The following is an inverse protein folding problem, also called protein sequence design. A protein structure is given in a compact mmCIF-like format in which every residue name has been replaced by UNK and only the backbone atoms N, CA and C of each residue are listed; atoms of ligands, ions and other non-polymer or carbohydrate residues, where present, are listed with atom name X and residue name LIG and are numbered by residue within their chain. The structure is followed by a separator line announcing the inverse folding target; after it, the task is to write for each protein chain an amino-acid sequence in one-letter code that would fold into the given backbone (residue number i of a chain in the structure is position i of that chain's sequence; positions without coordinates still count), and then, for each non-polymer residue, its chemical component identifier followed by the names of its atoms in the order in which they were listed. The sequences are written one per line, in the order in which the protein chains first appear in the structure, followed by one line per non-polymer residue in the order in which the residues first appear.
data_IF_156873549786
#
_entry.id   IF_156873549786
#
_cell.length_a   1.000
_cell.length_b   1.000
_cell.length_c   1.000
_cell.angle_alpha   90.00
_cell.angle_beta   90.00
_cell.angle_gamma   90.00
#
_symmetry.space_group_name_H-M   'P 1'
#
loop_
_entity.id
_entity.type
_entity.pdbx_description
1 polymer ?
#
# COMPACT_ATOMS: atom_id res chain seq x y z
N UNK A 1 -14.46 -4.29 -6.40
CA UNK A 1 -14.28 -2.46 -6.57
C UNK A 1 -13.71 -1.94 -5.36
N UNK A 2 -12.93 -0.67 -5.46
CA UNK A 2 -12.60 -0.43 -4.07
C UNK A 2 -11.87 1.14 -4.41
N UNK A 3 -12.27 1.64 -3.18
CA UNK A 3 -10.84 3.05 -3.29
C UNK A 3 -9.55 2.82 -2.47
N UNK A 4 -8.26 2.86 -3.12
CA UNK A 4 -7.45 2.60 -3.29
C UNK A 4 -6.25 3.79 -3.14
N UNK A 5 -5.48 4.28 -2.41
CA UNK A 5 -4.87 5.25 -2.30
C UNK A 5 -3.03 4.82 -2.13
N UNK A 6 -2.85 5.21 -3.36
CA UNK A 6 -1.01 4.51 -3.73
C UNK A 6 -0.38 5.79 -3.28
N UNK A 7 0.76 5.18 -2.38
CA UNK A 7 1.98 6.07 -2.17
C UNK A 7 3.42 5.44 -2.82
N UNK A 8 3.29 6.33 -3.56
CA UNK A 8 4.74 5.92 -4.54
C UNK A 8 5.83 7.01 -5.21
N UNK A 9 6.92 7.05 -4.69
CA UNK A 9 7.53 8.18 -4.56
C UNK A 9 8.11 7.91 -6.23
N UNK A 10 7.69 6.85 -6.97
CA UNK A 10 8.31 7.05 -8.57
C UNK A 10 7.25 7.48 -9.44
N UNK A 11 7.04 8.64 -10.10
CA UNK A 11 5.94 9.06 -10.64
C UNK A 11 5.52 8.09 -11.97
N UNK A 12 6.74 7.40 -12.32
CA UNK A 12 6.36 6.54 -13.62
C UNK A 12 5.53 4.98 -13.19
N UNK A 13 6.33 4.89 -12.00
CA UNK A 13 5.48 3.52 -11.47
C UNK A 13 4.20 3.90 -10.84
N UNK A 14 4.13 5.04 -10.62
CA UNK A 14 2.54 5.23 -10.02
C UNK A 14 1.46 5.50 -11.11
N UNK A 15 2.05 5.90 -12.43
CA UNK A 15 1.31 6.13 -13.47
C UNK A 15 0.83 4.44 -14.12
N UNK A 16 1.52 3.49 -14.04
CA UNK A 16 1.62 2.37 -14.55
C UNK A 16 0.77 1.40 -13.59
N UNK A 17 1.04 1.39 -11.77
CA UNK A 17 0.09 0.74 -11.02
C UNK A 17 -1.24 1.23 -11.03
N UNK A 18 -1.74 2.95 -10.97
CA UNK A 18 -2.54 3.64 -11.28
C UNK A 18 -3.49 2.93 -12.15
N UNK A 19 -2.93 2.76 -13.66
CA UNK A 19 -3.60 2.61 -14.75
C UNK A 19 -3.89 0.61 -14.83
N UNK A 20 -3.01 0.08 -14.05
CA UNK A 20 -3.35 -1.50 -14.07
C UNK A 20 -4.50 -2.08 -12.87
N UNK A 21 -4.34 -0.89 -11.92
CA UNK A 21 -5.61 -1.02 -10.72
C UNK A 21 -6.44 -0.35 -11.27
N UNK A 22 -6.69 0.41 -12.30
CA UNK A 22 -8.32 1.19 -12.40
C UNK A 22 -9.37 -0.38 -13.58
N UNK A 23 -7.98 -0.93 -14.42
CA UNK A 23 -8.82 -1.77 -15.43
C UNK A 23 -9.27 -2.80 -14.77
N UNK A 24 -8.75 -2.87 -13.25
CA UNK A 24 -9.22 -3.46 -12.22
C UNK A 24 -10.64 -3.59 -11.68
N UNK A 25 -10.96 -2.45 -12.02
CA UNK A 25 -12.10 -1.81 -11.05
C UNK A 25 -11.96 -1.21 -9.90
N UNK A 26 -10.94 -0.70 -9.60
CA UNK A 26 -10.67 0.60 -8.43
C UNK A 26 -10.60 1.54 -8.84
N UNK A 27 -11.14 2.71 -7.84
CA UNK A 27 -10.72 4.25 -8.07
C UNK A 27 -9.36 4.27 -7.40
N UNK A 28 -8.38 5.05 -7.97
CA UNK A 28 -7.22 5.03 -7.36
C UNK A 28 -6.77 6.69 -7.17
N UNK A 29 -5.91 6.94 -6.32
CA UNK A 29 -5.72 8.28 -5.75
C UNK A 29 -3.94 8.40 -5.88
N UNK A 30 -3.47 8.17 -6.43
CA UNK A 30 -1.79 8.81 -6.35
C UNK A 30 -1.21 9.50 -5.65
N UNK A 31 -0.25 9.40 -4.72
CA UNK A 31 0.30 10.62 -4.21
C UNK A 31 2.01 10.02 -3.76
N UNK A 32 3.03 11.12 -3.91
CA UNK A 32 4.33 10.61 -3.41
C UNK A 32 4.03 10.24 -1.99
N UNK A 33 5.58 10.11 -1.76
CA UNK A 33 5.59 10.10 -0.33
C UNK A 33 5.14 11.11 0.61
N UNK A 34 4.36 11.13 1.75
CA UNK A 34 3.88 12.23 2.73
C UNK A 34 3.72 11.90 3.84
N UNK A 35 3.87 12.18 4.74
CA UNK A 35 3.74 11.79 6.27
C UNK A 35 1.98 12.22 6.61
N UNK A 36 1.09 12.69 5.76
CA UNK A 36 -0.65 12.65 5.84
C UNK A 36 -0.55 11.65 5.34
N UNK A 37 -0.71 10.67 5.40
CA UNK A 37 -0.72 9.77 4.64
C UNK A 37 -2.40 8.74 5.33
N UNK A 38 -2.72 9.38 6.65
CA UNK A 38 -4.10 9.16 7.22
C UNK A 38 -4.94 10.56 6.74
N UNK A 39 -4.59 11.56 6.87
CA UNK A 39 -5.26 12.68 6.37
C UNK A 39 -6.07 12.41 4.67
N UNK A 40 -4.89 11.51 3.88
CA UNK A 40 -5.58 10.84 2.51
C UNK A 40 -6.59 10.26 2.37
N UNK A 41 -6.07 9.16 3.13
CA UNK A 41 -7.18 7.76 4.03
C UNK A 41 -8.70 8.76 3.77
N UNK A 42 -8.36 9.36 4.78
CA UNK A 42 -10.20 10.01 4.81
C UNK A 42 -10.43 10.84 4.23
N UNK A 43 -9.70 12.00 3.51
CA UNK A 43 -9.59 12.38 2.49
C UNK A 43 -10.74 12.04 0.81
N UNK A 44 -10.20 10.26 0.71
CA UNK A 44 -10.46 10.46 -0.11
C UNK A 44 -11.72 8.82 0.00
N UNK A 45 -11.72 8.58 0.91
CA UNK A 45 -12.37 7.22 1.90
C UNK A 45 -12.14 5.94 0.96
N UNK A 46 -10.53 5.85 1.44
CA UNK A 46 -9.55 4.99 1.00
C UNK A 46 -10.20 3.45 1.71
N UNK A 47 -10.34 1.97 1.19
CA UNK A 47 -10.39 1.40 1.48
C UNK A 47 -9.23 0.42 1.81
N UNK A 48 -7.87 0.63 1.06
CA UNK A 48 -7.03 0.01 0.65
C UNK A 48 -5.44 1.33 1.21
N UNK A 49 -4.32 0.68 1.23
CA UNK A 49 -3.36 1.36 0.63
C UNK A 49 -1.91 0.64 0.12
N UNK A 50 -2.06 1.27 -1.00
CA UNK A 50 -0.35 0.54 -1.75
C UNK A 50 0.62 1.58 -1.02
N UNK A 51 1.63 0.61 -0.76
CA UNK A 51 2.92 2.15 -0.10
C UNK A 51 3.76 1.25 -1.32
N UNK A 52 4.67 1.73 -2.45
CA UNK A 52 5.65 1.48 -3.14
C UNK A 52 6.54 2.69 -2.94
N UNK A 53 7.54 2.39 -2.12
CA UNK A 53 8.38 3.31 -1.72
C UNK A 53 9.89 2.77 -2.31
N UNK A 54 10.93 3.66 -2.63
CA UNK A 54 12.16 3.33 -2.85
C UNK A 54 12.79 2.59 -1.75
N UNK A 55 12.93 3.22 -0.73
CA UNK A 55 13.39 2.13 0.43
C UNK A 55 12.24 1.93 1.39
N UNK A 56 12.72 0.33 2.02
CA UNK A 56 11.37 0.17 2.58
C UNK A 56 11.23 1.05 4.19
N UNK A 57 11.99 1.04 4.74
CA UNK A 57 12.26 2.21 5.80
C UNK A 57 10.81 3.33 5.64
N UNK A 58 10.96 3.85 4.27
CA UNK A 58 9.77 4.81 4.00
C UNK A 58 8.74 3.80 4.34
N UNK A 59 8.15 2.61 3.46
CA UNK A 59 7.07 2.45 3.65
C UNK A 59 6.85 1.45 5.14
N UNK A 60 7.66 1.53 6.05
CA UNK A 60 7.89 0.76 7.10
C UNK A 60 7.20 2.02 8.36
N UNK A 61 7.50 2.82 8.14
CA UNK A 61 7.31 4.86 8.60
C UNK A 61 5.67 4.87 8.25
N UNK A 62 5.45 4.49 6.87
CA UNK A 62 4.06 4.53 6.34
C UNK A 62 2.86 3.39 7.18
N UNK A 63 3.71 2.21 6.82
CA UNK A 63 2.69 1.77 7.73
C UNK A 63 2.41 1.84 9.26
N UNK A 64 3.43 2.44 9.87
CA UNK A 64 2.94 2.67 11.70
C UNK A 64 2.36 3.62 11.73
N UNK A 65 2.48 4.62 10.63
CA UNK A 65 1.98 6.03 10.87
C UNK A 65 -0.11 5.08 10.41
N UNK A 66 0.24 4.36 9.46
CA UNK A 66 -1.57 3.97 9.81
C UNK A 66 -1.97 3.41 10.52
N UNK A 67 -0.95 2.35 11.13
CA UNK A 67 -1.84 1.21 11.85
C UNK A 67 -2.13 2.28 13.33
N UNK A 68 -0.98 3.55 13.69
CA UNK A 68 -1.23 4.63 14.49
C UNK A 68 -2.63 5.36 14.57
N UNK A 69 -3.22 5.02 13.71
CA UNK A 69 -4.55 5.47 13.65
C UNK A 69 -5.66 4.91 14.14
N UNK A 70 -6.73 5.37 15.24
CA UNK A 70 -7.58 4.05 15.42
C UNK A 70 -8.88 3.49 14.74
N UNK A 71 -8.81 4.43 13.71
CA UNK A 71 -9.48 3.78 12.07
C UNK A 71 -8.78 3.09 11.48
N UNK A 72 -7.59 3.02 11.55
CA UNK A 72 -6.90 2.37 10.49
C UNK A 72 -6.22 1.15 10.78
N UNK A 73 -6.30 0.48 12.27
CA UNK A 73 -5.55 -0.64 12.96
C UNK A 73 -5.55 -1.58 11.97
N UNK A 74 -7.07 -1.97 11.30
CA UNK A 74 -7.00 -2.94 10.05
C UNK A 74 -7.68 -2.42 8.67
N UNK A 75 -6.83 -1.72 8.43
CA UNK A 75 -7.06 -1.10 6.26
C UNK A 75 -6.46 -1.97 5.87
N UNK A 76 -6.91 -2.35 5.09
CA UNK A 76 -5.62 -3.24 3.99
C UNK A 76 -4.79 -2.33 3.39
N UNK A 77 -3.55 -2.89 3.65
CA UNK A 77 -2.09 -2.53 3.18
C UNK A 77 -1.22 -3.07 2.51
N UNK A 78 -0.90 -2.98 1.12
CA UNK A 78 0.13 -3.68 0.27
C UNK A 78 1.53 -2.82 0.26
N UNK A 79 1.89 -4.16 0.49
CA UNK A 79 3.84 -3.04 0.52
C UNK A 79 4.57 -4.32 -0.46
N UNK A 80 4.55 -2.80 -1.38
CA UNK A 80 5.47 -3.04 -2.26
C UNK A 80 7.05 -3.37 -2.22
N UNK A 81 8.22 -3.99 -1.86
CA UNK A 81 9.11 -3.82 -1.48
C UNK A 81 10.54 -4.61 -2.46
N UNK A 82 11.49 -4.35 -2.53
CA UNK A 82 12.76 -4.86 -3.05
C UNK A 82 13.53 -5.63 -2.19
N UNK A 83 13.31 -5.63 -1.23
CA UNK A 83 13.58 -6.17 0.15
C UNK A 83 12.84 -6.95 0.94
N UNK A 84 12.16 -7.63 0.43
CA UNK A 84 11.37 -8.51 0.98
C UNK A 84 11.54 -9.43 2.22
N UNK A 85 13.16 -9.83 2.66
CA UNK A 85 13.62 -9.87 3.29
C UNK A 85 13.96 -9.29 4.46
N UNK A 86 13.61 -8.38 4.17
CA UNK A 86 13.48 -6.85 5.50
C UNK A 86 12.37 -6.95 6.29
N UNK A 87 11.23 -6.64 4.59
CA UNK A 87 9.69 -6.62 5.19
C UNK A 87 9.38 -7.89 6.35
N UNK A 88 9.61 -8.57 6.00
CA UNK A 88 8.80 -10.13 6.59
C UNK A 88 8.94 -10.23 8.24
N UNK A 89 10.45 -10.11 8.30
CA UNK A 89 10.45 -9.81 9.87
C UNK A 89 10.08 -8.68 10.62
N UNK A 90 10.26 -7.78 10.37
CA UNK A 90 10.02 -6.47 10.57
C UNK A 90 8.48 -6.52 11.27
N UNK A 91 7.70 -6.67 9.99
CA UNK A 91 5.99 -7.28 9.71
C UNK A 91 5.72 -8.03 10.76
N UNK A 92 6.44 -9.09 11.00
CA UNK A 92 6.17 -10.04 11.95
C UNK A 92 6.63 -9.68 13.39
N UNK A 93 7.45 -8.82 13.70
CA UNK A 93 7.76 -8.29 15.06
C UNK A 93 6.56 -7.88 15.13
N UNK A 94 5.45 -7.02 14.46
CA UNK A 94 4.64 -6.04 15.01
C UNK A 94 3.31 -7.44 15.34
N UNK A 95 3.44 -7.83 14.82
CA UNK A 95 2.23 -9.14 14.95
C UNK A 95 1.34 -8.55 13.81
N UNK A 96 2.14 -8.03 12.69
CA UNK A 96 1.20 -7.14 11.84
C UNK A 96 0.11 -8.32 10.87
N UNK A 97 -1.08 -7.33 10.89
CA UNK A 97 -2.62 -8.17 10.47
C UNK A 97 -2.96 -7.73 9.64
N UNK A 98 -3.57 -7.87 8.66
CA UNK A 98 -4.00 -7.06 7.08
C UNK A 98 -3.41 -6.64 6.28
N UNK A 99 -2.06 -6.99 6.02
CA UNK A 99 -1.02 -6.69 4.97
C UNK A 99 -0.41 -7.87 4.35
N UNK A 100 0.09 -7.50 3.29
CA UNK A 100 0.75 -8.06 2.15
C UNK A 100 1.88 -7.75 1.50
N UNK A 101 2.62 -8.66 1.26
CA UNK A 101 3.97 -7.66 0.77
C UNK A 101 4.22 -8.65 -0.51
N UNK A 102 4.05 -7.56 -1.69
CA UNK A 102 4.13 -7.76 -3.08
C UNK A 102 5.61 -7.85 -3.31
N UNK A 103 6.89 -8.63 -3.78
CA UNK A 103 8.26 -7.95 -3.99
C UNK A 103 8.43 -7.80 -5.24
N UNK A 104 9.17 -7.28 -5.09
CA UNK A 104 10.20 -6.23 -6.60
C UNK A 104 10.82 -7.52 -7.27
N UNK A 105 11.10 -7.42 -8.88
CA UNK A 105 9.63 -7.19 -9.24
C UNK A 105 8.61 -7.52 -9.80
N UNK A 106 7.57 -6.32 -9.85
CA UNK A 106 6.73 -6.67 -9.85
C UNK A 106 5.34 -6.44 -10.97
N UNK A 107 3.77 -7.07 -10.95
CA UNK A 107 2.94 -6.76 -12.14
C UNK A 107 1.75 -6.10 -11.48
N UNK A 108 1.13 -5.22 -12.26
CA UNK A 108 -0.04 -4.80 -11.78
C UNK A 108 -0.94 -5.83 -11.36
N UNK A 109 -1.08 -7.67 -11.77
CA UNK A 109 -1.66 -8.37 -11.46
C UNK A 109 -1.31 -8.78 -10.53
N UNK A 110 -0.23 -8.91 -10.12
CA UNK A 110 0.14 -9.10 -8.31
C UNK A 110 -0.11 -8.39 -7.67
N UNK A 111 -0.06 -7.22 -7.62
CA UNK A 111 -0.65 -6.31 -6.70
C UNK A 111 -2.34 -6.00 -6.39
N UNK A 112 -2.82 -6.24 -7.54
CA UNK A 112 -4.30 -6.53 -7.84
C UNK A 112 -4.76 -7.73 -7.29
N UNK A 113 -4.10 -8.79 -6.95
CA UNK A 113 -4.17 -10.26 -6.31
C UNK A 113 -3.96 -9.83 -4.78
N UNK A 114 -3.21 -9.13 -4.13
CA UNK A 114 -2.86 -8.74 -2.95
C UNK A 114 -4.35 -8.02 -2.66
N UNK A 115 -4.58 -6.89 -3.33
CA UNK A 115 -5.65 -6.15 -2.61
C UNK A 115 -7.03 -7.07 -2.44
N UNK A 116 -7.05 -7.80 -3.94
CA UNK A 116 -8.41 -9.08 -3.48
C UNK A 116 -8.22 -9.36 -2.47
N UNK A 117 -6.95 -10.20 -2.11
CA UNK A 117 -7.13 -10.89 -1.07
C UNK A 117 -7.45 -10.17 0.45
N UNK A 118 -6.83 -9.37 0.87
CA UNK A 118 -7.11 -8.22 1.70
C UNK A 118 -8.70 -7.97 2.07
N UNK A 119 -9.23 -7.71 0.69
CA UNK A 119 -10.39 -6.87 0.56
C UNK A 119 -11.64 -7.94 0.86
N UNK A 120 -11.48 -9.43 0.99
CA UNK A 120 -12.09 -10.00 1.14
C UNK A 120 -13.17 -10.08 2.46
#
# INVERSE_FOLDING_TARGET
MARVLLIDDTPEIAELLTFSLRDLGHEVFASGFTNAVNDLVIEHKSAAVVLDCTAYDMSEALFDSVRSHPNHTELPVVIITDTPELAEPSLRSRKAKKVLIVPKPFTGAQVGRALAQLLE
#
